data_IF_218933532648
#
_entry.id   IF_218933532648
#
_cell.length_a   1.000
_cell.length_b   1.000
_cell.length_c   1.000
_cell.angle_alpha   90.00
_cell.angle_beta   90.00
_cell.angle_gamma   90.00
#
_symmetry.space_group_name_H-M   'P 1'
#
loop_
_entity.id
_entity.type
_entity.pdbx_description
1 polymer ?
#
# COMPACT_ATOMS: atom_id res chain seq x y z
N UNK A 1 2.37 25.02 8.40
CA UNK A 1 1.90 23.88 8.89
C UNK A 1 0.39 23.42 8.29
N UNK A 2 1.32 22.76 7.13
CA UNK A 2 0.13 21.80 6.40
C UNK A 2 -0.45 20.76 7.29
N UNK A 3 -1.98 20.47 7.68
CA UNK A 3 -2.27 19.48 8.07
C UNK A 3 -2.07 18.25 7.34
N UNK A 4 -1.66 17.10 7.95
CA UNK A 4 -1.67 15.53 7.58
C UNK A 4 -2.94 15.33 7.67
N UNK A 5 -3.62 14.98 6.36
CA UNK A 5 -4.61 14.84 6.22
C UNK A 5 -4.58 12.86 6.23
N UNK A 6 -5.45 12.43 7.28
CA UNK A 6 -5.54 11.19 7.77
C UNK A 6 -6.10 10.95 6.64
N UNK A 7 -5.43 9.24 6.17
CA UNK A 7 -6.43 8.87 5.29
C UNK A 7 -7.39 7.62 5.59
N UNK A 8 -8.94 7.90 5.34
CA UNK A 8 -9.84 7.08 5.70
C UNK A 8 -9.80 5.75 5.52
N UNK A 9 -9.78 4.78 6.69
CA UNK A 9 -9.75 3.04 6.31
C UNK A 9 -8.29 2.78 6.21
N UNK A 10 -8.32 1.43 5.59
CA UNK A 10 -6.90 0.90 4.79
C UNK A 10 -6.66 1.01 3.31
N UNK A 11 -5.30 1.35 3.06
CA UNK A 11 -5.28 1.86 2.15
C UNK A 11 -4.92 0.51 1.21
N UNK A 12 -5.57 0.20 -0.01
CA UNK A 12 -5.58 -0.83 -0.97
C UNK A 12 -4.34 0.09 -1.98
N UNK A 13 -3.25 -1.29 -1.92
CA UNK A 13 -1.70 -0.96 -3.44
C UNK A 13 -2.12 -2.09 -4.02
N UNK A 14 -2.38 -1.61 -5.16
CA UNK A 14 -2.61 -2.32 -6.35
C UNK A 14 -1.88 -2.44 -7.49
N UNK A 15 -1.04 -3.80 -7.11
CA UNK A 15 0.34 -4.02 -7.91
C UNK A 15 1.14 -4.30 -6.74
N UNK A 16 2.14 -5.26 -6.81
CA UNK A 16 3.10 -5.79 -5.52
C UNK A 16 4.54 -5.79 -6.07
N UNK A 17 4.31 -5.58 -6.94
CA UNK A 17 6.08 -5.27 -7.41
C UNK A 17 6.92 -4.44 -6.25
N UNK A 18 7.86 -4.16 -7.35
CA UNK A 18 8.86 -3.01 -6.23
C UNK A 18 8.14 -1.83 -6.04
N UNK A 19 7.86 -1.32 -6.92
CA UNK A 19 6.96 0.22 -6.35
C UNK A 19 6.10 0.23 -5.27
N UNK A 20 4.97 -0.80 -5.57
CA UNK A 20 3.84 -1.00 -4.65
C UNK A 20 4.35 -1.81 -3.30
N UNK A 21 5.47 -2.83 -3.86
CA UNK A 21 6.11 -2.81 -2.25
C UNK A 21 6.37 -1.80 -1.46
N UNK A 22 7.09 -1.51 -1.89
CA UNK A 22 8.12 -0.20 -1.23
C UNK A 22 6.93 1.20 -0.27
N UNK A 23 5.76 1.38 -1.06
CA UNK A 23 4.61 2.03 -1.06
C UNK A 23 4.25 1.08 0.20
N UNK A 24 3.79 0.27 0.33
CA UNK A 24 2.87 -0.54 1.17
C UNK A 24 4.04 -0.76 2.63
N UNK A 25 5.20 -1.04 2.05
CA UNK A 25 6.08 -0.78 3.74
C UNK A 25 6.19 0.38 4.19
N UNK A 26 6.66 1.41 3.74
CA UNK A 26 6.40 2.94 3.97
C UNK A 26 5.19 3.07 4.68
N UNK A 27 3.92 2.91 3.84
CA UNK A 27 2.80 3.23 4.91
C UNK A 27 2.49 2.50 6.02
N UNK A 28 3.00 1.04 6.11
CA UNK A 28 3.02 0.25 7.55
C UNK A 28 3.63 0.59 8.34
N UNK A 29 4.98 0.96 8.31
CA UNK A 29 5.99 1.89 8.97
C UNK A 29 5.59 2.98 9.81
N UNK A 30 4.38 3.88 8.73
CA UNK A 30 3.72 5.04 9.46
C UNK A 30 2.05 4.15 10.38
N UNK A 31 1.80 3.11 10.34
CA UNK A 31 1.38 2.41 11.12
C UNK A 31 -0.34 2.34 10.21
N UNK A 32 -0.26 2.93 9.24
CA UNK A 32 -0.92 2.57 8.04
C UNK A 32 -1.76 1.49 7.92
N UNK A 33 -2.82 0.43 8.00
CA UNK A 33 -3.73 -0.66 7.53
C UNK A 33 -3.18 -0.61 5.98
N UNK A 34 -2.74 -1.76 5.86
CA UNK A 34 -2.37 -1.94 4.12
C UNK A 34 -3.13 -2.75 3.63
N UNK A 35 -4.32 -3.21 2.91
CA UNK A 35 -4.25 -4.03 2.02
C UNK A 35 -3.59 -4.40 0.38
N UNK A 36 -3.22 -5.55 0.04
CA UNK A 36 -2.44 -5.29 -1.29
C UNK A 36 -3.47 -6.26 -2.50
N UNK A 37 -3.38 -5.73 -3.58
CA UNK A 37 -4.15 -6.60 -4.68
C UNK A 37 -3.31 -6.46 -5.82
N UNK A 38 -2.91 -7.77 -6.13
CA UNK A 38 -2.48 -8.25 -7.69
C UNK A 38 -3.07 -8.67 -8.37
N UNK A 39 -2.98 -8.01 -10.26
CA UNK A 39 -4.09 -8.69 -11.19
C UNK A 39 -3.03 -8.99 -12.15
N UNK A 40 -1.96 -9.61 -11.47
CA UNK A 40 -0.84 -9.97 -12.55
C UNK A 40 -0.62 -11.54 -12.29
N UNK A 41 -0.97 -12.53 -13.32
CA UNK A 41 -0.51 -13.93 -13.28
C UNK A 41 0.33 -14.05 -12.56
N UNK A 42 1.52 -13.24 -12.50
CA UNK A 42 2.93 -13.90 -12.28
C UNK A 42 2.90 -13.67 -10.47
N UNK A 43 2.22 -12.78 -10.35
CA UNK A 43 1.99 -12.91 -8.77
C UNK A 43 1.13 -14.07 -7.66
N UNK A 44 0.09 -14.95 -8.66
CA UNK A 44 -0.52 -15.33 -8.46
C UNK A 44 0.29 -17.24 -8.36
N UNK A 45 1.51 -17.14 -8.33
CA UNK A 45 2.74 -18.35 -8.29
C UNK A 45 3.50 -18.06 -6.73
#
# INVERSE_FOLDING_TARGET
MVAMAALPGPVLVVGTGLLGTSIGLALREHGVEVLLRDTSPAAAH
#
